data_IF_519111134795
#
_entry.id   IF_519111134795
#
_cell.length_a   1.000
_cell.length_b   1.000
_cell.length_c   1.000
_cell.angle_alpha   90.00
_cell.angle_beta   90.00
_cell.angle_gamma   90.00
#
_symmetry.space_group_name_H-M   'P 1'
#
loop_
_entity.id
_entity.type
_entity.pdbx_description
1 polymer ?
#
# COMPACT_ATOMS: atom_id res chain seq x y z
N UNK A 1 12.37 -5.41 11.96
CA UNK A 1 11.34 -4.20 11.38
C UNK A 1 10.14 -4.61 10.39
N UNK A 2 9.46 -5.12 11.10
CA UNK A 2 8.35 -5.43 9.75
C UNK A 2 8.00 -4.73 8.30
N UNK A 3 8.02 -5.33 7.01
CA UNK A 3 8.03 -4.57 5.75
C UNK A 3 6.39 -4.89 6.01
N UNK A 4 5.52 -3.83 5.62
CA UNK A 4 4.24 -3.61 4.98
C UNK A 4 3.36 -4.14 4.36
N UNK A 5 4.75 -4.33 2.96
CA UNK A 5 4.51 -4.39 1.64
C UNK A 5 5.09 -6.06 1.80
N UNK A 6 5.38 -6.87 2.47
CA UNK A 6 5.63 -8.06 2.20
C UNK A 6 4.59 -9.12 2.25
N UNK A 7 4.54 -9.62 1.10
CA UNK A 7 3.22 -10.46 0.87
C UNK A 7 3.14 -12.00 1.48
N UNK A 8 4.47 -12.19 2.30
CA UNK A 8 4.49 -13.24 3.04
C UNK A 8 4.24 -14.98 2.37
N UNK A 9 4.40 -15.84 2.93
CA UNK A 9 4.34 -16.95 2.00
C UNK A 9 2.91 -17.41 1.05
N UNK A 10 1.63 -16.70 1.64
CA UNK A 10 0.37 -16.31 1.10
C UNK A 10 -0.08 -15.79 0.20
N UNK A 11 0.71 -14.45 0.50
CA UNK A 11 0.62 -13.45 -0.93
C UNK A 11 -0.58 -12.65 -0.46
N UNK A 12 -1.25 -12.92 0.88
CA UNK A 12 -1.56 -12.29 1.50
C UNK A 12 -2.00 -10.33 2.21
N UNK A 13 -0.53 -10.49 2.02
CA UNK A 13 0.51 -9.15 3.10
C UNK A 13 -0.17 -9.42 4.55
N UNK A 14 0.23 -9.85 5.29
CA UNK A 14 -0.04 -10.31 6.62
C UNK A 14 0.21 -9.07 7.25
N UNK A 15 0.73 -8.03 7.20
CA UNK A 15 1.22 -7.01 7.60
C UNK A 15 0.71 -5.61 7.47
N UNK A 16 -0.13 -5.85 6.50
CA UNK A 16 -0.39 -4.71 6.01
C UNK A 16 -1.30 -4.17 6.34
N UNK A 17 -1.32 -3.12 7.09
CA UNK A 17 -1.88 -1.79 7.86
C UNK A 17 -3.41 -1.98 7.43
N UNK A 18 -4.53 -2.67 8.28
CA UNK A 18 -6.10 -2.73 8.02
C UNK A 18 -7.11 -2.55 9.28
N UNK A 19 -8.03 -1.76 8.41
CA UNK A 19 -8.85 -1.17 9.25
C UNK A 19 -9.79 -2.71 9.90
N UNK A 20 -10.50 -2.80 11.09
CA UNK A 20 -10.65 -3.82 12.16
C UNK A 20 -12.04 -4.45 10.78
N UNK A 21 -12.55 -3.53 10.11
CA UNK A 21 -13.38 -4.39 8.42
C UNK A 21 -12.25 -5.01 7.96
N UNK A 22 -11.13 -5.33 7.57
CA UNK A 22 -10.25 -5.31 6.84
C UNK A 22 -9.83 -4.67 5.74
N UNK A 23 -10.55 -3.33 5.44
CA UNK A 23 -9.70 -2.80 4.40
C UNK A 23 -8.33 -2.00 4.62
N UNK A 24 -7.98 -1.37 3.96
CA UNK A 24 -6.29 -0.64 3.37
C UNK A 24 -7.00 0.36 4.98
N UNK A 25 -5.85 0.63 5.75
CA UNK A 25 -5.85 1.87 6.73
C UNK A 25 -5.15 2.94 6.11
N UNK A 26 -5.63 3.70 5.04
CA UNK A 26 -5.40 5.07 4.13
C UNK A 26 -4.72 5.91 5.29
N UNK A 27 -4.82 5.91 6.81
CA UNK A 27 -4.55 6.88 7.42
C UNK A 27 -3.05 6.57 8.03
N UNK A 28 -2.81 5.01 7.76
CA UNK A 28 -1.50 4.69 7.95
C UNK A 28 -0.25 4.22 6.62
N UNK A 29 -0.87 3.87 5.87
CA UNK A 29 -1.05 3.94 4.75
C UNK A 29 -1.45 4.59 3.50
N UNK A 30 -1.08 6.08 3.05
CA UNK A 30 -1.79 6.96 2.52
C UNK A 30 -1.58 6.40 1.04
N UNK A 31 -3.05 6.89 0.42
CA UNK A 31 -2.67 6.48 -0.86
C UNK A 31 -3.26 7.67 -2.04
N UNK A 32 -3.04 7.43 -3.48
CA UNK A 32 -3.54 8.50 -4.55
C UNK A 32 -2.50 9.89 -4.05
N UNK A 33 -2.95 10.85 -5.15
CA UNK A 33 -2.12 12.41 -5.24
C UNK A 33 -2.18 12.54 -3.75
N UNK A 34 -0.96 13.42 -4.10
CA UNK A 34 -0.87 14.49 -2.73
C UNK A 34 0.19 15.41 -3.05
N UNK A 35 0.98 16.48 -2.80
CA UNK A 35 1.47 17.78 -3.28
C UNK A 35 2.92 17.43 -1.62
N UNK A 36 4.11 17.48 -2.66
CA UNK A 36 5.22 17.05 -2.16
C UNK A 36 6.14 18.40 -2.74
N UNK A 37 6.74 18.82 -1.46
CA UNK A 37 7.89 19.90 -1.67
C UNK A 37 8.79 19.98 -2.68
N UNK A 38 9.70 20.05 -3.71
CA UNK A 38 10.96 19.19 -4.24
C UNK A 38 12.29 20.11 -3.40
N UNK A 39 13.32 19.67 -3.55
CA UNK A 39 14.34 20.23 -2.96
C UNK A 39 14.25 21.87 -3.21
N UNK A 40 14.07 22.46 -4.66
CA UNK A 40 14.02 23.45 -5.08
C UNK A 40 13.00 24.41 -5.09
N UNK A 41 12.12 23.82 -3.88
CA UNK A 41 11.08 24.70 -3.22
C UNK A 41 9.52 24.76 -4.24
N UNK A 42 9.71 24.03 -4.80
CA UNK A 42 8.78 24.01 -6.16
C UNK A 42 7.30 22.65 -5.29
N UNK A 43 5.86 23.17 -5.84
CA UNK A 43 5.42 22.09 -5.29
C UNK A 43 4.66 20.95 -6.39
N UNK A 44 4.85 19.94 -6.12
CA UNK A 44 4.75 18.75 -7.49
C UNK A 44 3.06 18.07 -7.04
N UNK A 45 2.55 17.53 -7.74
CA UNK A 45 1.70 16.14 -7.73
C UNK A 45 2.21 15.08 -7.82
N UNK A 46 2.54 14.25 -6.84
CA UNK A 46 2.52 12.91 -7.18
C UNK A 46 1.65 11.75 -6.57
N UNK A 47 1.41 10.60 -6.85
CA UNK A 47 0.83 9.48 -6.41
C UNK A 47 1.77 9.21 -5.43
N UNK A 48 0.98 8.94 -4.26
CA UNK A 48 1.79 8.21 -3.04
C UNK A 48 1.32 6.49 -2.97
N UNK A 49 0.88 6.30 -3.71
CA UNK A 49 -0.21 4.70 -3.82
C UNK A 49 1.15 3.88 -3.52
N UNK A 50 1.58 3.16 -2.56
CA UNK A 50 2.64 2.30 -3.08
C UNK A 50 2.33 0.97 -4.07
N UNK A 51 3.19 0.38 -4.91
CA UNK A 51 2.84 -0.72 -5.63
C UNK A 51 3.78 -2.02 -4.95
N UNK A 52 2.64 -3.21 -5.29
CA UNK A 52 3.55 -4.45 -4.31
C UNK A 52 3.48 -5.09 -5.66
N UNK A 53 4.59 -6.47 -5.33
CA UNK A 53 4.55 -7.38 -6.18
C UNK A 53 4.01 -8.72 -5.66
N UNK A 54 3.47 -9.07 -6.42
CA UNK A 54 2.19 -10.40 -6.08
C UNK A 54 3.12 -11.77 -6.35
N UNK A 55 2.42 -12.71 -5.76
CA UNK A 55 3.22 -13.88 -6.02
C UNK A 55 3.23 -14.38 -7.43
N UNK A 56 2.54 -13.86 -8.35
CA UNK A 56 2.57 -14.07 -9.82
C UNK A 56 3.76 -13.30 -10.36
N UNK A 57 4.12 -12.52 -9.51
CA UNK A 57 5.00 -11.40 -10.01
C UNK A 57 4.69 -10.26 -10.90
N UNK A 58 3.59 -10.39 -10.46
CA UNK A 58 2.98 -8.65 -11.05
C UNK A 58 3.38 -7.81 -10.20
N UNK A 59 3.22 -6.32 -11.07
CA UNK A 59 3.36 -5.46 -10.19
C UNK A 59 1.72 -4.57 -10.23
N UNK A 60 1.37 -4.37 -9.05
CA UNK A 60 0.08 -4.08 -8.76
C UNK A 60 -0.02 -2.81 -7.79
N UNK A 61 -1.28 -1.93 -7.53
CA UNK A 61 -1.22 -0.98 -6.72
C UNK A 61 -1.40 -1.49 -5.64
N UNK A 62 -1.27 -1.22 -4.30
CA UNK A 62 -1.69 -2.23 -3.11
C UNK A 62 -2.95 -2.11 -2.65
N UNK A 63 -4.09 -0.82 -3.46
CA UNK A 63 -5.32 -1.03 -3.04
C UNK A 63 -6.06 -2.21 -3.91
N UNK A 64 -4.96 -2.52 -5.30
CA UNK A 64 -5.86 -3.74 -6.10
C UNK A 64 -5.85 -5.09 -4.82
N UNK A 65 -4.91 -5.32 -3.86
CA UNK A 65 -5.09 -6.02 -3.03
C UNK A 65 -5.87 -6.41 -2.54
N UNK A 66 -7.15 -7.29 -2.78
CA UNK A 66 -8.12 -7.26 -2.02
C UNK A 66 -7.69 -8.35 -0.45
N UNK A 67 -8.86 -7.64 0.61
CA UNK A 67 -8.44 -8.62 2.05
C UNK A 67 -8.81 -10.21 2.16
N UNK A 68 -8.22 -11.13 2.30
CA UNK A 68 -8.51 -12.26 2.38
C UNK A 68 -9.75 -12.08 3.18
N UNK A 69 -11.01 -12.59 2.44
CA UNK A 69 -12.59 -12.54 3.20
C UNK A 69 -11.68 -13.98 4.42
N UNK A 70 -11.61 -13.50 5.24
CA UNK A 70 -12.08 -14.97 6.30
C UNK A 70 -10.97 -14.63 7.64
N UNK A 71 -11.78 -13.62 8.41
CA UNK A 71 -11.25 -14.08 9.85
C UNK A 71 -12.61 -13.42 10.73
#
# INVERSE_FOLDING_TARGET
>A
MIDALDPGPAGDFPHLPRTPDGYLDTTRMPVGPRHQLTPDGRRVLIDVTPTVRTLDGRLVPVTDVVPVAGQ
#
